data_IF_747250719988
#
_entry.id   IF_747250719988
#
_cell.length_a   1.000
_cell.length_b   1.000
_cell.length_c   1.000
_cell.angle_alpha   90.00
_cell.angle_beta   90.00
_cell.angle_gamma   90.00
#
_symmetry.space_group_name_H-M   'P 1'
#
loop_
_entity.id
_entity.type
_entity.pdbx_description
1 polymer ?
#
# COMPACT_ATOMS: atom_id res chain seq x y z
N UNK A 1 -17.10 53.77 37.71
CA UNK A 1 -18.18 53.19 37.05
C UNK A 1 -16.82 52.45 36.02
N UNK A 2 -17.81 51.55 35.42
CA UNK A 2 -17.21 50.54 34.33
C UNK A 2 -16.46 51.37 32.85
N UNK A 3 -15.73 50.66 32.59
CA UNK A 3 -15.91 50.08 31.31
C UNK A 3 -14.13 50.28 30.39
N UNK A 4 -13.44 49.06 30.49
CA UNK A 4 -13.67 47.84 29.28
C UNK A 4 -12.98 48.16 28.11
N UNK A 5 -12.28 46.99 27.66
CA UNK A 5 -11.67 47.14 25.91
C UNK A 5 -10.14 47.46 26.00
N UNK A 6 -8.96 46.84 26.61
CA UNK A 6 -8.82 45.60 25.96
C UNK A 6 -8.85 45.06 24.36
N UNK A 7 -8.11 45.64 23.51
CA UNK A 7 -8.23 45.61 22.33
C UNK A 7 -6.25 46.45 21.70
N UNK A 8 -5.67 45.71 21.54
CA UNK A 8 -5.47 44.75 19.93
C UNK A 8 -4.65 43.79 20.33
N UNK A 9 -5.22 42.40 19.86
CA UNK A 9 -4.94 41.13 19.50
C UNK A 9 -4.40 41.20 18.17
N UNK A 10 -3.46 40.19 18.27
CA UNK A 10 -2.95 39.62 17.31
C UNK A 10 -2.96 39.76 15.82
N UNK A 11 -2.16 40.40 15.22
CA UNK A 11 -1.64 40.04 14.05
C UNK A 11 -1.63 38.15 13.71
N UNK A 12 -2.96 38.20 13.12
CA UNK A 12 -3.41 36.90 12.49
C UNK A 12 -2.79 36.94 11.13
N UNK A 13 -1.35 36.40 11.36
CA UNK A 13 -0.69 35.06 10.35
C UNK A 13 -1.74 34.18 9.87
N UNK A 14 -2.19 34.98 8.57
CA UNK A 14 -3.29 34.61 7.78
C UNK A 14 -2.08 33.88 6.49
N UNK A 15 -1.13 33.13 7.43
CA UNK A 15 -0.98 31.39 6.71
C UNK A 15 -1.93 30.90 5.64
N UNK A 16 -3.05 31.29 5.43
CA UNK A 16 -3.89 30.35 4.14
C UNK A 16 -3.05 28.85 3.40
N UNK A 17 -2.86 27.96 4.54
CA UNK A 17 -1.96 27.23 3.94
C UNK A 17 -3.76 26.93 2.74
N UNK A 18 -3.36 26.97 1.53
CA UNK A 18 -3.79 25.89 0.47
C UNK A 18 -3.66 24.56 1.01
N UNK A 19 -4.43 24.39 1.17
CA UNK A 19 -4.34 22.89 1.24
C UNK A 19 -4.83 22.11 -0.36
N UNK A 20 -3.48 21.60 -0.25
CA UNK A 20 -2.92 21.55 -1.71
C UNK A 20 -4.10 20.18 -2.09
N UNK A 21 -4.71 19.97 -2.68
CA UNK A 21 -5.68 18.81 -3.35
C UNK A 21 -4.71 18.14 -4.10
N UNK A 22 -4.26 17.38 -2.91
CA UNK A 22 -3.61 16.08 -3.27
C UNK A 22 -4.20 15.84 -4.51
N UNK A 23 -4.04 15.92 -5.72
CA UNK A 23 -4.31 14.99 -6.62
C UNK A 23 -3.30 14.04 -6.99
N UNK A 24 -4.56 13.08 -6.46
CA UNK A 24 -4.27 11.51 -6.41
C UNK A 24 -4.03 11.07 -7.75
N UNK A 25 -2.46 10.49 -7.74
CA UNK A 25 -2.36 10.32 -9.51
C UNK A 25 -2.32 8.76 -9.03
N UNK A 26 -2.70 8.16 -10.45
CA UNK A 26 -2.57 6.58 -10.31
C UNK A 26 -1.42 5.70 -10.06
N UNK A 27 -0.10 6.46 -9.91
CA UNK A 27 0.92 6.06 -9.23
C UNK A 27 1.35 6.27 -7.55
N UNK A 28 0.06 6.94 -7.29
CA UNK A 28 0.53 7.27 -5.83
C UNK A 28 0.42 6.18 -4.83
N UNK A 29 1.56 6.26 -3.84
CA UNK A 29 1.62 4.93 -3.45
C UNK A 29 0.91 4.47 -2.51
N UNK A 30 -0.17 5.36 -1.79
CA UNK A 30 -1.26 4.62 -0.90
C UNK A 30 -2.19 4.25 -1.95
N UNK A 31 -2.36 4.83 -3.00
CA UNK A 31 -3.48 4.65 -3.95
C UNK A 31 -3.70 3.03 -4.27
N UNK A 32 -4.90 1.66 -4.02
CA UNK A 32 -5.27 0.92 -4.28
C UNK A 32 -6.48 0.70 -5.43
N UNK A 33 -6.56 0.23 -6.72
CA UNK A 33 -7.20 -0.13 -7.42
C UNK A 33 -7.88 -1.31 -7.50
N UNK A 34 -7.29 -2.43 -6.76
CA UNK A 34 -8.00 -3.75 -7.16
C UNK A 34 -6.74 -4.72 -6.06
N UNK A 35 -7.69 -5.66 -6.21
CA UNK A 35 -6.39 -6.90 -5.75
C UNK A 35 -6.36 -8.07 -6.32
N UNK A 36 -4.91 -8.59 -6.84
CA UNK A 36 -4.79 -10.26 -7.48
C UNK A 36 -4.51 -10.59 -6.68
N UNK A 37 -6.15 -11.78 -6.67
CA UNK A 37 -6.39 -13.24 -5.77
C UNK A 37 -4.98 -14.22 -5.89
N UNK A 38 -4.39 -14.21 -4.99
CA UNK A 38 -3.11 -15.47 -5.00
C UNK A 38 -3.82 -16.42 -3.67
N UNK A 39 -3.96 -17.67 -3.84
CA UNK A 39 -4.25 -18.88 -3.01
C UNK A 39 -2.56 -18.72 -1.88
N UNK A 40 -2.86 -19.79 -1.27
CA UNK A 40 -2.02 -20.44 -0.52
C UNK A 40 -0.75 -21.13 -0.88
N UNK A 41 -0.27 -21.42 -2.36
CA UNK A 41 0.23 -22.50 -2.79
C UNK A 41 1.36 -20.94 -3.94
N UNK A 42 0.42 -19.74 -3.72
CA UNK A 42 1.23 -18.42 -4.49
C UNK A 42 0.80 -18.76 -5.77
N UNK A 43 -0.25 -19.33 -6.67
CA UNK A 43 -1.25 -19.45 -7.72
C UNK A 43 -2.12 -17.95 -7.42
N UNK A 44 -1.95 -17.48 -8.83
CA UNK A 44 -2.99 -16.25 -9.17
C UNK A 44 -4.64 -17.12 -9.68
N UNK A 45 -5.39 -16.63 -8.97
CA UNK A 45 -6.63 -17.43 -9.01
C UNK A 45 -7.75 -16.25 -9.43
N UNK A 46 -7.19 -15.27 -9.40
CA UNK A 46 -8.18 -14.11 -10.38
C UNK A 46 -7.76 -12.83 -10.00
N UNK A 47 -8.83 -11.57 -10.30
CA UNK A 47 -8.51 -10.35 -9.87
C UNK A 47 -9.77 -10.11 -9.52
N UNK A 48 -9.98 -8.79 -8.66
CA UNK A 48 -10.90 -8.20 -8.30
C UNK A 48 -10.45 -6.57 -8.64
N UNK A 49 -11.84 -6.18 -9.68
CA UNK A 49 -11.58 -4.88 -10.15
C UNK A 49 -10.05 -4.93 -11.24
N UNK A 50 -9.66 -3.58 -11.05
CA UNK A 50 -7.87 -3.13 -11.85
C UNK A 50 -6.91 -3.00 -10.71
N UNK A 51 -6.28 -3.62 -10.17
CA UNK A 51 -5.08 -4.38 -9.76
C UNK A 51 -4.00 -3.22 -9.68
N UNK A 52 -3.39 -2.04 -9.07
CA UNK A 52 -1.88 -1.15 -9.90
C UNK A 52 -1.07 -1.76 -8.83
N UNK A 53 -0.78 -3.56 -9.72
CA UNK A 53 0.35 -3.86 -9.66
C UNK A 53 1.58 -3.81 -10.56
N UNK A 54 2.82 -4.10 -10.70
CA UNK A 54 3.21 -4.37 -11.59
C UNK A 54 3.34 -5.94 -12.18
N UNK A 55 3.37 -5.75 -13.43
CA UNK A 55 2.94 -7.37 -14.00
C UNK A 55 3.74 -8.31 -13.95
N UNK A 56 5.31 -7.43 -14.35
CA UNK A 56 6.32 -8.62 -13.95
C UNK A 56 7.34 -8.91 -13.06
N UNK A 57 6.86 -9.48 -12.21
CA UNK A 57 6.50 -9.60 -10.84
C UNK A 57 7.43 -11.17 -10.56
N UNK A 58 7.93 -11.61 -11.70
CA UNK A 58 8.69 -12.99 -11.70
C UNK A 58 9.47 -13.36 -10.13
N UNK A 59 10.11 -12.19 -9.88
CA UNK A 59 11.36 -12.16 -8.72
C UNK A 59 10.52 -11.88 -7.10
N UNK A 60 9.44 -11.80 -7.26
CA UNK A 60 8.38 -11.88 -6.15
C UNK A 60 7.24 -12.66 -5.85
N UNK A 61 7.09 -13.32 -5.00
CA UNK A 61 6.04 -14.09 -5.06
C UNK A 61 5.04 -13.50 -3.43
N UNK A 62 4.16 -13.09 -3.10
CA UNK A 62 3.54 -12.72 -2.13
C UNK A 62 2.08 -13.47 -1.59
N UNK A 63 2.20 -14.17 -1.00
CA UNK A 63 0.63 -15.07 -0.72
C UNK A 63 0.20 -15.44 0.60
N UNK A 64 -0.86 -15.41 0.92
CA UNK A 64 -2.43 -15.58 0.23
C UNK A 64 -2.63 -14.34 -0.12
N UNK A 65 -2.99 -13.80 -0.75
CA UNK A 65 -4.07 -12.37 -1.15
C UNK A 65 -5.75 -12.66 -1.48
N UNK A 66 -6.15 -12.33 -0.94
CA UNK A 66 -6.38 -11.28 0.63
C UNK A 66 -5.51 -12.53 1.76
N UNK A 67 -4.84 -11.85 2.76
CA UNK A 67 -4.47 -12.51 4.46
C UNK A 67 -5.34 -12.34 5.36
N UNK A 68 -5.60 -13.73 6.25
CA UNK A 68 -6.20 -12.70 7.94
C UNK A 68 -5.43 -12.94 8.69
N UNK A 69 -4.01 -13.86 8.48
CA UNK A 69 -3.06 -13.80 9.70
C UNK A 69 -1.69 -13.75 9.05
N UNK A 70 -0.89 -14.67 7.85
CA UNK A 70 0.62 -14.97 7.78
C UNK A 70 0.13 -14.17 5.90
N UNK A 71 1.39 -13.05 5.73
CA UNK A 71 1.57 -13.30 4.72
C UNK A 71 2.95 -13.80 4.06
N UNK A 72 3.17 -14.97 3.39
CA UNK A 72 4.39 -15.23 3.46
C UNK A 72 5.01 -14.49 1.68
N UNK A 73 5.88 -13.87 1.72
CA UNK A 73 6.73 -13.49 0.69
C UNK A 73 8.07 -14.21 0.61
N UNK A 74 8.33 -14.75 -0.80
CA UNK A 74 9.51 -15.17 -1.19
C UNK A 74 9.93 -14.79 -2.27
N UNK A 75 10.56 -14.64 -2.36
CA UNK A 75 11.64 -13.96 -3.69
C UNK A 75 12.85 -14.71 -4.05
N UNK A 76 13.18 -14.75 -6.09
CA UNK A 76 14.58 -15.75 -6.21
C UNK A 76 15.76 -15.11 -5.77
N UNK A 77 15.70 -13.82 -4.91
CA UNK A 77 16.96 -13.56 -4.77
C UNK A 77 17.18 -12.75 -2.75
N UNK A 78 18.17 -12.32 -2.26
CA UNK A 78 17.64 -11.84 -0.87
C UNK A 78 16.96 -10.80 -0.49
N UNK A 79 15.85 -10.48 0.16
CA UNK A 79 14.73 -9.58 0.42
C UNK A 79 15.91 -8.79 1.72
N UNK A 80 15.97 -7.29 0.85
CA UNK A 80 16.64 -6.49 1.79
C UNK A 80 15.51 -5.53 2.56
N UNK A 81 14.64 -5.12 2.49
CA UNK A 81 13.67 -4.79 2.99
C UNK A 81 12.10 -5.08 2.56
N UNK A 82 11.38 -4.94 3.63
CA UNK A 82 10.08 -4.70 3.38
C UNK A 82 9.19 -3.49 4.14
N UNK A 83 8.15 -2.96 3.55
CA UNK A 83 7.17 -1.99 3.48
C UNK A 83 6.26 -2.13 3.89
N UNK A 84 5.21 -2.01 4.78
CA UNK A 84 3.68 -1.98 4.51
C UNK A 84 3.15 -0.64 4.64
N UNK A 85 2.07 -0.26 3.99
CA UNK A 85 1.60 0.94 3.61
C UNK A 85 -0.11 0.70 4.07
N UNK A 86 -0.64 1.06 4.24
CA UNK A 86 -2.40 1.49 4.26
C UNK A 86 -2.58 2.00 3.31
N UNK A 87 -3.76 1.17 2.31
CA UNK A 87 -3.97 1.52 1.12
C UNK A 87 -5.38 2.72 0.95
N UNK A 88 -5.29 3.71 0.38
CA UNK A 88 -6.66 4.07 0.21
C UNK A 88 -7.50 4.08 -1.11
N UNK A 89 -8.68 3.31 -1.13
CA UNK A 89 -8.78 2.46 -2.61
C UNK A 89 -9.56 3.54 -2.98
N UNK A 90 -9.18 3.69 -4.35
CA UNK A 90 -10.06 4.72 -5.41
C UNK A 90 -10.41 4.11 -7.03
N UNK A 91 -11.93 4.49 -7.07
CA UNK A 91 -12.73 3.84 -8.59
C UNK A 91 -11.81 4.97 -9.89
N UNK A 92 -11.59 6.31 -9.42
CA UNK A 92 -11.07 6.56 -10.43
C UNK A 92 -9.75 6.31 -11.34
N UNK A 93 -9.01 5.98 -11.21
CA UNK A 93 -8.10 4.83 -11.93
C UNK A 93 -8.62 3.70 -12.62
N UNK A 94 -9.67 3.09 -12.39
CA UNK A 94 -9.91 2.02 -13.08
C UNK A 94 -9.95 1.43 -14.34
N UNK A 95 -9.52 2.66 -15.09
CA UNK A 95 -9.48 2.10 -16.50
C UNK A 95 -7.81 2.39 -16.93
N UNK A 96 -7.10 2.51 -15.98
CA UNK A 96 -5.27 3.14 -16.30
C UNK A 96 -4.71 1.86 -16.80
N UNK A 97 -4.44 1.65 -17.61
CA UNK A 97 -3.40 0.46 -17.63
C UNK A 97 -2.20 0.83 -17.48
N UNK A 98 -1.97 -0.32 -16.21
CA UNK A 98 -0.94 -0.22 -15.02
C UNK A 98 0.30 -0.46 -15.66
N UNK A 99 0.01 -1.66 -17.08
CA UNK A 99 1.42 -2.40 -16.83
C UNK A 99 2.63 -1.34 -18.35
N UNK A 100 1.78 -0.33 -18.68
CA UNK A 100 2.44 0.78 -19.25
C UNK A 100 3.26 1.38 -18.42
N UNK A 101 3.03 1.86 -17.05
CA UNK A 101 3.25 2.86 -16.49
C UNK A 101 4.09 2.47 -15.33
N UNK A 102 3.61 1.37 -14.60
CA UNK A 102 4.72 0.42 -13.38
C UNK A 102 5.57 0.13 -13.87
N UNK A 103 6.81 0.07 -12.88
CA UNK A 103 8.28 -0.09 -13.18
C UNK A 103 8.87 -0.11 -11.51
N UNK A 104 10.00 -1.37 -11.42
CA UNK A 104 10.43 -1.57 -10.27
C UNK A 104 11.13 -0.17 -9.64
N UNK A 105 11.32 0.64 -10.32
CA UNK A 105 12.05 2.38 -10.07
C UNK A 105 10.82 3.16 -9.48
N UNK A 106 10.24 2.88 -9.37
CA UNK A 106 8.83 4.07 -9.56
C UNK A 106 8.79 4.58 -7.98
N UNK A 107 9.21 3.53 -7.14
CA UNK A 107 9.23 4.31 -5.88
C UNK A 107 10.19 4.20 -5.33
N UNK A 108 10.81 5.13 -3.85
CA UNK A 108 11.96 5.33 -3.69
C UNK A 108 12.17 4.18 -2.13
N UNK A 109 13.37 3.78 -1.62
CA UNK A 109 13.56 3.45 -0.14
C UNK A 109 12.76 4.45 0.86
N UNK A 110 13.31 5.60 0.71
CA UNK A 110 12.92 7.12 1.59
C UNK A 110 11.54 7.24 1.79
N UNK A 111 10.85 7.56 0.54
CA UNK A 111 9.23 7.59 0.25
C UNK A 111 8.32 6.53 1.03
N UNK A 112 8.97 5.30 0.85
CA UNK A 112 8.26 4.38 1.52
C UNK A 112 8.16 4.40 3.31
N UNK A 113 9.82 4.32 3.35
CA UNK A 113 9.75 4.37 4.87
C UNK A 113 9.03 5.66 5.67
N UNK A 114 8.73 6.61 4.99
CA UNK A 114 8.10 7.92 5.68
C UNK A 114 6.53 7.71 5.23
N UNK A 115 6.14 6.96 4.51
CA UNK A 115 5.02 6.09 4.46
C UNK A 115 4.32 4.62 5.22
N UNK A 116 5.33 4.94 5.67
CA UNK A 116 5.26 2.48 5.91
C UNK A 116 4.47 2.74 7.20
N UNK A 117 3.30 2.17 7.48
CA UNK A 117 2.92 2.01 9.26
C UNK A 117 3.76 0.82 9.87
N UNK A 118 4.37 -0.21 9.06
CA UNK A 118 5.57 -1.07 9.39
C UNK A 118 6.58 -1.19 8.37
N UNK A 119 8.04 -1.49 9.51
CA UNK A 119 9.01 -2.02 7.98
C UNK A 119 9.83 -2.72 8.55
N UNK A 120 10.56 -3.42 7.97
CA UNK A 120 11.31 -4.31 8.17
C UNK A 120 12.49 -4.26 7.39
N UNK A 121 13.46 -3.39 8.10
CA UNK A 121 15.05 -2.93 7.40
C UNK A 121 16.00 -4.06 7.82
N UNK A 122 16.80 -3.89 6.93
CA UNK A 122 18.19 -4.65 7.14
C UNK A 122 18.46 -6.34 6.50
N UNK A 123 17.24 -6.95 6.01
CA UNK A 123 17.47 -8.60 5.93
C UNK A 123 18.34 -8.63 4.88
N UNK A 124 18.62 -10.23 4.98
CA UNK A 124 19.23 -11.11 4.20
C UNK A 124 18.66 -12.17 4.06
N UNK A 125 17.49 -12.74 3.70
CA UNK A 125 16.25 -14.03 3.30
C UNK A 125 15.93 -13.80 1.96
N UNK A 126 16.00 -14.81 1.53
CA UNK A 126 14.86 -15.46 0.64
C UNK A 126 13.49 -15.50 0.68
N UNK A 127 13.00 -15.64 2.13
CA UNK A 127 11.52 -15.62 2.88
C UNK A 127 11.76 -14.79 3.96
N UNK A 128 10.12 -14.70 4.26
CA UNK A 128 9.64 -14.15 5.64
C UNK A 128 8.29 -14.44 5.58
N UNK A 129 8.05 -14.20 6.73
CA UNK A 129 6.41 -14.66 7.11
C UNK A 129 6.36 -13.39 7.51
N UNK A 130 4.68 -12.56 7.31
CA UNK A 130 4.59 -11.35 7.88
C UNK A 130 3.17 -11.72 8.78
N UNK A 131 3.07 -10.99 10.21
CA UNK A 131 1.71 -11.50 10.66
C UNK A 131 0.68 -10.13 10.55
N UNK A 132 -0.22 -10.48 9.64
CA UNK A 132 -0.97 -9.56 9.64
C UNK A 132 -2.18 -9.73 10.53
N UNK A 133 -2.72 -10.71 11.55
CA UNK A 133 -3.54 -11.08 12.88
C UNK A 133 -3.85 -9.66 13.50
N UNK A 134 -2.55 -8.95 13.74
CA UNK A 134 -2.47 -7.57 14.23
C UNK A 134 -3.05 -6.51 13.83
N UNK A 135 -3.17 -6.33 12.53
CA UNK A 135 -3.32 -5.49 11.83
C UNK A 135 -5.03 -4.72 11.81
N UNK A 136 -5.60 -3.67 11.38
CA UNK A 136 -7.00 -3.53 11.60
C UNK A 136 -7.54 -3.52 10.38
N UNK A 137 -8.46 -4.48 10.05
CA UNK A 137 -9.32 -4.80 8.67
C UNK A 137 -9.11 -3.76 7.89
N UNK A 138 -8.76 -3.68 6.47
CA UNK A 138 -8.71 -2.96 5.12
C UNK A 138 -7.67 -3.07 4.44
N UNK A 139 -7.62 -2.22 3.42
CA UNK A 139 -6.54 -2.09 2.64
C UNK A 139 -5.06 -2.04 2.48
N UNK A 140 -3.79 -2.72 1.92
CA UNK A 140 -2.85 -2.55 2.53
C UNK A 140 -1.88 -2.86 0.92
N UNK A 141 -0.61 -2.22 0.95
CA UNK A 141 0.55 -2.32 -0.14
C UNK A 141 1.64 -2.66 0.49
N UNK A 142 2.07 -3.93 0.21
CA UNK A 142 3.54 -4.60 0.69
C UNK A 142 4.42 -4.36 -0.51
N UNK A 143 5.23 -3.85 -0.32
CA UNK A 143 6.60 -3.35 -0.60
C UNK A 143 7.68 -4.31 -0.56
N UNK A 144 8.30 -4.77 -1.10
CA UNK A 144 9.93 -5.31 -1.14
C UNK A 144 10.84 -4.99 -1.94
N UNK A 145 11.44 -4.64 -1.03
CA UNK A 145 12.96 -4.57 -1.75
C UNK A 145 14.35 -5.62 -1.73
N UNK A 146 15.01 -6.17 -2.86
CA UNK A 146 15.45 -6.50 -3.00
C UNK A 146 17.48 -6.07 -2.78
N UNK A 147 18.10 -6.99 -2.75
CA UNK A 147 19.44 -6.43 -2.17
C UNK A 147 20.14 -5.52 -3.80
N UNK A 148 19.58 -6.24 -4.96
CA UNK A 148 19.92 -5.16 -6.03
C UNK A 148 19.11 -3.73 -6.33
N UNK A 149 18.12 -3.58 -5.32
CA UNK A 149 17.68 -2.17 -5.66
C UNK A 149 16.24 -2.68 -6.44
N UNK A 150 15.56 -3.55 -6.77
CA UNK A 150 14.71 -3.28 -7.27
C UNK A 150 13.51 -3.64 -6.25
N UNK A 151 12.65 -3.33 -6.48
CA UNK A 151 10.92 -3.10 -5.84
C UNK A 151 10.08 -3.40 -6.29
N UNK A 152 9.46 -4.63 -5.48
CA UNK A 152 8.08 -5.04 -6.04
C UNK A 152 6.80 -5.06 -5.01
N UNK A 153 6.31 -4.87 -5.55
CA UNK A 153 4.83 -4.50 -4.61
C UNK A 153 3.47 -5.32 -4.83
N UNK A 154 2.59 -5.92 -4.11
CA UNK A 154 1.45 -6.31 -4.01
C UNK A 154 0.32 -5.19 -2.92
N UNK A 155 -1.05 -5.31 -3.45
CA UNK A 155 -1.56 -5.08 -3.11
C UNK A 155 -2.27 -6.53 -2.11
N UNK A 156 -2.78 -6.12 -0.83
CA UNK A 156 -3.65 -6.93 0.22
C UNK A 156 -4.93 -6.30 0.77
N UNK A 157 -5.85 -7.59 0.90
CA UNK A 157 -6.70 -6.88 2.44
C UNK A 157 -6.52 -7.77 3.07
N UNK A 158 -6.87 -7.64 4.52
CA UNK A 158 -6.81 -8.32 5.91
C UNK A 158 -8.38 -7.50 6.62
N UNK A 159 -9.09 -8.37 7.20
CA UNK A 159 -10.15 -8.61 7.74
C UNK A 159 -11.02 -10.05 7.25
N UNK A 160 -12.15 -10.28 8.14
CA UNK A 160 -12.74 -11.68 8.31
C UNK A 160 -13.39 -11.29 6.57
N UNK A 161 -13.44 -11.95 6.09
CA UNK A 161 -14.04 -12.97 4.85
C UNK A 161 -15.11 -13.42 5.21
N UNK A 162 -16.77 -12.96 5.09
CA UNK A 162 -17.37 -13.42 5.03
C UNK A 162 -18.07 -14.22 4.05
N UNK A 163 -17.72 -15.77 4.00
CA UNK A 163 -17.97 -16.25 2.12
C UNK A 163 -17.06 -16.10 1.62
N UNK A 164 -17.31 -16.06 -0.07
CA UNK A 164 -16.69 -16.44 -0.71
C UNK A 164 -15.37 -14.75 -0.57
N UNK A 165 -14.29 -14.92 -1.29
CA UNK A 165 -12.62 -14.36 -1.65
C UNK A 165 -13.85 -12.58 -2.34
N UNK A 166 -14.61 -13.18 -3.23
CA UNK A 166 -15.32 -12.40 -4.34
C UNK A 166 -16.13 -11.66 -3.64
N UNK A 167 -16.52 -12.05 -2.48
CA UNK A 167 -17.65 -11.02 -1.79
C UNK A 167 -16.54 -10.19 -0.51
N UNK A 168 -15.58 -9.92 -0.62
CA UNK A 168 -14.95 -8.81 -0.29
C UNK A 168 -15.38 -7.47 -1.26
N UNK A 169 -16.03 -6.81 -0.33
CA UNK A 169 -16.63 -5.52 -1.16
C UNK A 169 -15.35 -4.54 -0.91
N UNK A 170 -14.53 -4.61 -1.76
CA UNK A 170 -13.22 -3.77 -1.93
C UNK A 170 -13.07 -1.90 -1.51
N UNK A 171 -14.72 -1.83 -1.99
CA UNK A 171 -15.07 0.01 -2.21
C UNK A 171 -15.66 0.53 -0.83
N UNK A 172 -15.32 -0.10 0.02
CA UNK A 172 -15.77 -0.13 1.23
C UNK A 172 -14.96 0.16 2.27
#
# INVERSE_FOLDING_TARGET
>A
MKRFSLFFLLLIIFSCTKDEEIKNEPKTIEITTGLELVDLMGNVTGKIANPNIYTKRSAVAMYPIPTNSFLSVKSTSSIKNVWIVKAIVSKEFLNVDYSSILNTKLYSSSELKQKSIKSFEGLNKSSLKIDFSTYPEGHYRVFVELENGDIYWSNTYTGIIKGSVFDIDFWK
#
